data_IF_699413708242
#
_entry.id   IF_699413708242
#
_cell.length_a   1.000
_cell.length_b   1.000
_cell.length_c   1.000
_cell.angle_alpha   90.00
_cell.angle_beta   90.00
_cell.angle_gamma   90.00
#
_symmetry.space_group_name_H-M   'P 1'
#
loop_
_entity.id
_entity.type
_entity.pdbx_description
1 polymer ?
#
# COMPACT_ATOMS: atom_id res chain seq x y z
N UNK A 1 33.81 -13.28 -48.84
CA UNK A 1 32.57 -12.60 -48.51
C UNK A 1 31.88 -12.69 -47.73
N UNK A 2 31.33 -11.84 -46.96
CA UNK A 2 30.22 -11.57 -46.26
C UNK A 2 30.10 -12.59 -44.80
N UNK A 3 29.98 -11.86 -43.52
CA UNK A 3 30.24 -12.36 -42.02
C UNK A 3 28.50 -12.16 -41.57
N UNK A 4 28.46 -13.12 -41.42
CA UNK A 4 26.52 -13.44 -40.91
C UNK A 4 26.87 -13.18 -39.14
N UNK A 5 25.97 -11.86 -39.29
CA UNK A 5 25.64 -11.35 -37.79
C UNK A 5 24.53 -12.22 -37.19
N UNK A 6 24.63 -12.57 -35.68
CA UNK A 6 23.97 -12.85 -34.90
C UNK A 6 23.74 -11.48 -34.04
N UNK A 7 22.20 -11.47 -34.45
CA UNK A 7 21.26 -10.75 -34.05
C UNK A 7 20.91 -10.81 -32.58
N UNK A 8 22.00 -10.70 -31.22
CA UNK A 8 20.88 -10.75 -29.94
C UNK A 8 20.03 -9.81 -29.82
N UNK A 9 18.68 -9.91 -29.89
CA UNK A 9 17.59 -9.65 -29.45
C UNK A 9 18.31 -9.31 -27.46
N UNK A 10 18.49 -8.20 -27.75
CA UNK A 10 18.70 -7.93 -25.94
C UNK A 10 17.14 -6.88 -25.59
N UNK A 11 16.02 -7.96 -24.95
CA UNK A 11 14.73 -7.77 -24.95
C UNK A 11 15.22 -7.14 -23.13
N UNK A 12 15.62 -5.08 -23.27
CA UNK A 12 15.63 -4.75 -22.00
C UNK A 12 14.49 -4.55 -21.47
N UNK A 13 13.85 -5.24 -20.14
CA UNK A 13 13.02 -5.46 -19.60
C UNK A 13 12.87 -4.46 -18.60
N UNK A 14 12.11 -3.35 -19.48
CA UNK A 14 12.49 -1.84 -18.22
C UNK A 14 11.25 -2.38 -17.10
N UNK A 15 12.33 -2.21 -15.87
CA UNK A 15 11.58 -2.43 -14.24
C UNK A 15 11.35 -0.64 -14.61
N UNK A 16 10.16 -0.65 -14.64
CA UNK A 16 9.11 1.15 -13.86
C UNK A 16 9.25 0.59 -12.47
N UNK A 17 10.25 1.13 -12.16
CA UNK A 17 10.03 1.27 -10.83
C UNK A 17 9.30 2.50 -10.63
N UNK A 18 7.99 1.99 -9.90
CA UNK A 18 6.61 2.76 -9.60
C UNK A 18 6.57 3.20 -8.43
N UNK A 19 6.80 4.87 -8.12
CA UNK A 19 7.17 5.40 -7.17
C UNK A 19 5.49 5.01 -6.61
N UNK A 20 5.73 3.50 -5.34
CA UNK A 20 4.75 3.41 -4.54
C UNK A 20 4.84 4.86 -3.82
N UNK A 21 3.75 5.21 -3.37
CA UNK A 21 4.03 6.38 -2.04
C UNK A 21 3.65 5.45 -0.71
N UNK A 22 4.59 5.54 0.34
CA UNK A 22 3.37 5.36 1.82
C UNK A 22 2.63 5.99 2.00
N UNK A 23 1.47 5.46 2.41
CA UNK A 23 0.29 5.23 2.88
C UNK A 23 0.09 6.23 4.37
N UNK A 24 -0.34 7.33 4.57
CA UNK A 24 0.06 7.77 6.04
C UNK A 24 -1.83 7.78 5.94
N UNK A 25 -2.43 7.75 6.97
CA UNK A 25 -3.57 7.90 8.16
C UNK A 25 -3.96 7.60 9.47
N UNK A 26 -5.29 7.45 9.86
CA UNK A 26 -5.46 6.86 11.32
C UNK A 26 -6.31 5.51 11.41
N UNK A 27 -6.00 5.25 12.61
CA UNK A 27 -6.98 3.95 12.76
C UNK A 27 -8.07 4.60 13.53
N UNK A 28 -9.11 4.46 13.03
CA UNK A 28 -10.63 5.17 13.28
C UNK A 28 -10.82 4.36 14.64
N UNK A 29 -10.56 3.16 14.95
CA UNK A 29 -10.82 2.72 16.33
C UNK A 29 -10.44 3.48 17.64
N UNK A 30 -8.96 3.46 17.38
CA UNK A 30 -7.91 4.41 18.15
C UNK A 30 -7.92 5.46 17.92
N UNK A 31 -7.86 6.38 16.70
CA UNK A 31 -7.42 7.27 16.92
C UNK A 31 -6.15 7.72 16.59
N UNK A 32 -5.10 6.29 16.51
CA UNK A 32 -3.84 6.94 16.46
C UNK A 32 -3.92 7.00 15.00
N UNK A 33 -2.65 7.78 15.02
CA UNK A 33 -1.75 7.54 13.25
C UNK A 33 -1.31 6.69 13.22
N UNK A 34 -1.16 6.46 11.89
CA UNK A 34 -0.99 4.90 11.40
C UNK A 34 -0.04 5.43 9.92
N UNK A 35 1.27 4.74 9.51
CA UNK A 35 1.99 4.50 8.14
C UNK A 35 1.94 2.93 7.68
N UNK A 36 2.02 3.05 6.29
CA UNK A 36 2.24 1.74 5.65
C UNK A 36 3.45 2.12 5.02
N UNK A 37 4.30 1.60 4.71
CA UNK A 37 5.37 1.69 4.20
C UNK A 37 5.30 1.31 2.72
N UNK A 38 6.07 2.37 2.05
CA UNK A 38 6.35 2.53 0.49
C UNK A 38 6.22 1.05 0.11
N UNK A 39 5.64 0.45 -1.33
CA UNK A 39 6.07 -0.57 -1.93
C UNK A 39 4.63 -1.62 -1.37
N UNK A 40 4.49 -1.54 -0.41
CA UNK A 40 3.51 -2.82 -0.02
C UNK A 40 2.29 -2.80 -0.84
N UNK A 41 1.89 -3.80 -1.41
CA UNK A 41 0.94 -4.12 -1.94
C UNK A 41 -0.61 -3.93 -1.15
N UNK A 42 -1.35 -3.23 -0.86
CA UNK A 42 -2.36 -2.54 -0.12
C UNK A 42 -4.21 -3.65 -0.96
N UNK A 43 -3.88 -4.72 -0.31
CA UNK A 43 -5.42 -5.33 -1.46
C UNK A 43 -6.14 -6.50 -0.17
N UNK A 44 -7.35 -6.40 -0.70
CA UNK A 44 -8.14 -7.54 0.11
C UNK A 44 -7.48 -9.13 0.15
N UNK A 45 -7.64 -9.54 1.39
CA UNK A 45 -6.63 -11.08 1.28
C UNK A 45 -5.13 -11.07 1.48
N UNK A 46 -4.61 -9.89 1.88
CA UNK A 46 -3.10 -10.19 1.91
C UNK A 46 -3.26 -8.97 3.22
N UNK A 47 -1.68 -9.87 3.88
CA UNK A 47 -1.66 -9.24 5.27
C UNK A 47 -0.36 -7.94 4.96
N UNK A 48 -0.70 -7.06 5.74
CA UNK A 48 0.58 -6.02 5.89
C UNK A 48 0.89 -5.63 6.62
N UNK A 49 1.85 -4.77 6.55
CA UNK A 49 2.58 -4.45 8.24
C UNK A 49 2.39 -2.53 8.35
N UNK A 50 2.02 -2.18 9.48
CA UNK A 50 1.57 -1.06 9.70
C UNK A 50 2.01 -0.81 10.89
N UNK A 51 3.12 0.48 10.83
CA UNK A 51 3.24 1.33 12.30
C UNK A 51 2.52 2.21 12.41
N UNK A 52 1.80 1.67 13.77
CA UNK A 52 1.00 2.61 14.94
C UNK A 52 1.66 3.38 15.76
N UNK A 53 1.14 4.96 15.58
CA UNK A 53 1.86 5.72 16.52
C UNK A 53 1.95 5.27 17.61
N UNK A 54 0.89 4.68 18.94
CA UNK A 54 0.70 4.22 19.89
C UNK A 54 0.89 2.89 20.20
N UNK A 55 0.77 2.21 19.38
CA UNK A 55 1.53 1.06 19.66
C UNK A 55 2.20 -0.17 18.98
N UNK A 56 3.10 0.92 18.16
CA UNK A 56 4.59 0.39 17.32
C UNK A 56 4.03 -0.49 15.87
N UNK A 57 4.65 -1.44 15.66
CA UNK A 57 4.23 -2.26 13.92
C UNK A 57 3.63 -3.20 14.62
N UNK A 58 2.18 -3.40 13.54
CA UNK A 58 1.16 -4.39 13.69
C UNK A 58 1.01 -4.84 12.52
N UNK A 59 0.47 -5.89 12.04
CA UNK A 59 -0.10 -7.02 11.24
C UNK A 59 -0.87 -6.92 11.01
N UNK A 60 -1.89 -6.62 9.92
CA UNK A 60 -3.05 -6.87 9.55
C UNK A 60 -3.22 -7.23 8.40
N UNK A 61 -4.47 -8.10 9.04
CA UNK A 61 -4.73 -9.49 7.67
C UNK A 61 -5.92 -8.07 6.25
N UNK A 62 -5.39 -7.72 5.11
CA UNK A 62 -6.53 -6.92 5.04
C UNK A 62 -8.10 -7.49 4.53
N UNK A 63 -9.49 -6.93 5.08
CA UNK A 63 -10.47 -7.56 4.38
C UNK A 63 -11.34 -7.08 3.14
N UNK A 64 -11.09 -5.49 3.32
CA UNK A 64 -11.88 -4.68 2.02
C UNK A 64 -10.91 -3.31 2.10
N UNK A 65 -10.74 -3.19 0.70
CA UNK A 65 -10.52 -1.53 0.29
C UNK A 65 -11.31 -0.81 -0.14
N UNK A 66 -11.72 0.41 0.10
CA UNK A 66 -13.09 1.06 -0.49
C UNK A 66 -12.72 2.76 -0.28
N UNK A 67 -13.22 3.55 -1.62
CA UNK A 67 -13.18 4.82 -1.60
C UNK A 67 -14.71 5.20 -0.83
N UNK A 68 -14.73 5.68 0.67
CA UNK A 68 -15.89 6.06 1.08
C UNK A 68 -16.25 7.67 1.18
N UNK A 69 -16.71 8.40 0.87
CA UNK A 69 -16.90 9.77 0.44
C UNK A 69 -15.49 10.51 0.53
N UNK A 70 -14.93 11.38 1.35
CA UNK A 70 -13.64 11.79 0.75
C UNK A 70 -12.72 11.10 1.26
N UNK A 71 -12.68 9.93 1.29
CA UNK A 71 -11.67 9.29 1.94
C UNK A 71 -11.12 7.41 1.41
N UNK A 72 -10.37 7.39 1.28
CA UNK A 72 -9.69 5.48 1.61
C UNK A 72 -10.10 5.04 2.26
N UNK A 73 -10.27 3.98 2.75
CA UNK A 73 -10.48 3.19 4.34
C UNK A 73 -10.19 1.50 3.51
N UNK A 74 -9.85 1.25 4.19
CA UNK A 74 -9.40 -0.12 4.79
C UNK A 74 -9.73 -0.80 5.87
N UNK A 75 -10.35 -1.62 5.81
CA UNK A 75 -11.55 -3.01 6.92
C UNK A 75 -10.22 -3.63 6.89
N UNK A 76 -9.74 -3.97 8.15
CA UNK A 76 -8.44 -4.92 8.33
C UNK A 76 -8.95 -5.52 9.84
N UNK A 77 -8.20 -6.70 9.86
CA UNK A 77 -8.47 -7.55 11.14
C UNK A 77 -7.06 -7.67 12.22
N UNK A 78 -6.83 -7.56 13.18
CA UNK A 78 -5.17 -7.80 13.26
C UNK A 78 -4.69 -8.64 13.46
N UNK A 79 -3.77 -9.71 13.68
CA UNK A 79 -3.35 -10.84 12.97
C UNK A 79 -2.87 -11.23 14.63
N UNK A 80 -2.83 -10.67 15.59
CA UNK A 80 -2.29 -11.34 16.88
C UNK A 80 -3.69 -11.09 17.65
N UNK A 81 -4.55 -10.06 17.70
CA UNK A 81 -5.75 -10.12 18.63
C UNK A 81 -7.14 -11.16 17.51
N UNK A 82 -6.90 -10.79 16.60
CA UNK A 82 -8.70 -11.44 15.67
C UNK A 82 -9.39 -9.51 15.89
N UNK A 83 -8.89 -8.71 16.25
CA UNK A 83 -9.65 -7.90 16.11
C UNK A 83 -10.25 -6.83 14.96
N UNK A 84 -11.32 -6.53 14.25
CA UNK A 84 -11.40 -5.40 13.42
C UNK A 84 -10.66 -3.99 13.75
N UNK A 85 -10.82 -3.40 12.52
CA UNK A 85 -10.30 -1.73 12.57
C UNK A 85 -10.67 -1.40 11.13
N UNK A 86 -10.37 -0.06 11.14
CA UNK A 86 -10.65 0.80 9.90
C UNK A 86 -9.62 1.36 9.96
N UNK A 87 -8.41 1.78 8.73
CA UNK A 87 -7.47 2.68 8.62
C UNK A 87 -8.20 3.54 7.48
N UNK A 88 -7.89 4.74 7.94
CA UNK A 88 -8.73 5.96 6.88
C UNK A 88 -8.09 6.57 6.76
N UNK A 89 -7.42 7.17 5.09
CA UNK A 89 -6.68 8.21 4.77
C UNK A 89 -7.79 9.04 4.20
N UNK A 90 -7.51 11.00 3.97
CA UNK A 90 -8.46 11.65 3.98
C UNK A 90 -7.81 11.79 2.06
N UNK A 91 -9.09 11.91 1.29
CA UNK A 91 -8.50 12.31 0.05
C UNK A 91 -8.32 13.78 -0.69
N UNK A 92 -7.08 14.17 -0.09
CA UNK A 92 -6.99 15.64 -0.16
C UNK A 92 -7.37 16.16 -2.09
N UNK A 93 -8.34 17.00 -2.47
CA UNK A 93 -8.61 17.50 -3.35
C UNK A 93 -6.97 18.68 -3.84
N UNK A 94 -6.67 18.17 -3.47
CA UNK A 94 -4.73 19.46 -4.35
C UNK A 94 -3.49 18.16 -5.07
N UNK A 95 -3.41 18.05 -6.42
CA UNK A 95 -2.08 18.29 -6.69
C UNK A 95 -2.70 18.95 -8.60
N UNK A 96 -3.36 20.36 -8.38
CA UNK A 96 -3.03 21.00 -9.92
C UNK A 96 -1.91 21.49 -9.44
N UNK A 97 -0.76 21.20 -10.46
CA UNK A 97 0.63 21.62 -10.91
C UNK A 97 0.55 22.67 -12.14
#
# INVERSE_FOLDING_TARGET
MIRGSVLLAVVTASITLTQAFAWDGTNTTTGSSVEIERGQLVRSGRTIEVYDSERGYKEYDVDSVRRYGRSVEIEATDTETGESTTLARPIRESAFF
#
